data_IF_816048296091
#
_entry.id   IF_816048296091
#
_cell.length_a   1.000
_cell.length_b   1.000
_cell.length_c   1.000
_cell.angle_alpha   90.00
_cell.angle_beta   90.00
_cell.angle_gamma   90.00
#
_symmetry.space_group_name_H-M   'P 1'
#
loop_
_entity.id
_entity.type
_entity.pdbx_description
1 polymer ?
#
# COMPACT_ATOMS: atom_id res chain seq x y z
N UNK A 1 -18.80 3.18 -10.61
CA UNK A 1 -19.35 2.01 -9.58
C UNK A 1 -17.69 2.51 -8.87
N UNK A 2 -18.06 1.90 -7.54
CA UNK A 2 -16.48 2.11 -6.71
C UNK A 2 -15.54 1.25 -6.60
N UNK A 3 -15.84 -0.16 -6.41
CA UNK A 3 -15.36 -1.61 -6.73
C UNK A 3 -14.02 -0.99 -8.13
N UNK A 4 -13.00 -0.78 -7.94
CA UNK A 4 -12.06 -0.83 -8.97
C UNK A 4 -11.27 -2.23 -9.09
N UNK A 5 -11.27 -3.24 -8.95
CA UNK A 5 -10.87 -4.58 -8.88
C UNK A 5 -10.64 -5.23 -8.19
N UNK A 6 -10.63 -6.96 -8.12
CA UNK A 6 -10.55 -7.91 -7.42
C UNK A 6 -10.05 -8.98 -7.80
N UNK A 7 -8.37 -9.15 -7.61
CA UNK A 7 -7.48 -9.85 -8.29
C UNK A 7 -6.97 -11.22 -7.41
N UNK A 8 -7.64 -12.03 -8.16
CA UNK A 8 -6.92 -13.59 -6.99
C UNK A 8 -5.56 -13.48 -7.33
N UNK A 9 -4.68 -13.51 -6.04
CA UNK A 9 -3.23 -13.70 -6.37
C UNK A 9 -2.90 -15.02 -6.39
N UNK A 10 -3.63 -15.90 -5.47
CA UNK A 10 -3.68 -17.37 -5.79
C UNK A 10 -4.66 -18.20 -5.10
N UNK A 11 -5.31 -19.31 -5.05
CA UNK A 11 -6.13 -19.61 -4.30
C UNK A 11 -6.73 -19.62 -2.94
N UNK A 12 -6.26 -19.01 -2.03
CA UNK A 12 -6.72 -18.22 -0.34
C UNK A 12 -6.52 -17.23 -0.43
N UNK A 13 -5.51 -16.11 -1.51
CA UNK A 13 -5.25 -14.84 -1.20
C UNK A 13 -5.90 -14.00 -2.30
N UNK A 14 -6.64 -13.12 -1.81
CA UNK A 14 -7.24 -12.45 -2.71
C UNK A 14 -6.67 -10.78 -2.24
N UNK A 15 -6.44 -9.76 -3.40
CA UNK A 15 -6.26 -8.13 -3.24
C UNK A 15 -7.29 -7.61 -3.68
N UNK A 16 -7.80 -6.68 -3.59
CA UNK A 16 -8.87 -5.96 -3.84
C UNK A 16 -8.82 -4.05 -3.80
N UNK A 17 -9.21 -3.67 -4.14
CA UNK A 17 -8.93 -2.06 -4.75
C UNK A 17 -10.07 -1.34 -4.62
N UNK A 18 -10.48 -0.07 -4.17
CA UNK A 18 -11.97 0.80 -4.06
C UNK A 18 -11.47 2.05 -3.88
N UNK A 19 -12.49 2.85 -4.85
CA UNK A 19 -12.67 3.81 -5.00
C UNK A 19 -13.01 4.40 -3.98
N UNK A 20 -12.58 5.31 -3.39
CA UNK A 20 -13.68 6.36 -1.97
C UNK A 20 -15.02 7.23 -2.55
N UNK A 21 -15.96 6.84 -2.37
CA UNK A 21 -16.95 7.81 -3.12
C UNK A 21 -17.59 8.16 -2.06
N UNK A 22 -18.71 9.50 -1.69
CA UNK A 22 -19.57 9.86 -1.04
C UNK A 22 -20.65 9.47 -1.25
N UNK A 23 -20.84 8.32 -1.65
CA UNK A 23 -22.38 7.75 -1.86
C UNK A 23 -22.87 6.54 -1.12
N UNK A 24 -21.76 5.95 -0.35
CA UNK A 24 -21.77 4.84 0.57
C UNK A 24 -22.59 5.02 1.74
N UNK A 25 -23.71 4.26 2.14
CA UNK A 25 -24.46 4.53 3.21
C UNK A 25 -23.89 3.42 4.45
N UNK A 26 -23.98 3.96 5.64
CA UNK A 26 -23.13 3.24 6.49
C UNK A 26 -24.02 1.80 6.99
N UNK A 27 -25.10 2.17 7.27
CA UNK A 27 -26.19 1.06 7.42
C UNK A 27 -26.21 0.61 6.28
N UNK A 28 -25.72 0.49 5.51
CA UNK A 28 -25.93 -0.92 4.64
C UNK A 28 -24.79 -1.27 4.38
N UNK A 29 -23.49 -1.54 4.83
CA UNK A 29 -22.24 -1.77 4.66
C UNK A 29 -21.42 -1.86 5.61
N UNK A 30 -21.77 -1.63 6.92
CA UNK A 30 -21.43 -1.48 7.95
C UNK A 30 -22.10 -2.85 9.25
N UNK A 31 -21.20 -3.44 9.63
CA UNK A 31 -21.99 -4.40 11.16
C UNK A 31 -22.40 -3.47 11.88
N UNK A 32 -23.32 -3.08 12.65
CA UNK A 32 -24.45 -2.54 13.32
C UNK A 32 -23.63 -1.75 14.67
N UNK A 33 -22.58 -2.66 14.73
CA UNK A 33 -21.69 -2.58 16.22
C UNK A 33 -20.74 -1.20 15.43
N UNK A 34 -19.74 -1.44 14.28
CA UNK A 34 -19.20 -0.33 13.94
C UNK A 34 -19.74 1.00 13.49
N UNK A 35 -21.17 1.03 12.87
CA UNK A 35 -22.14 1.80 12.78
C UNK A 35 -22.13 3.33 13.72
N UNK A 36 -22.04 2.14 15.35
CA UNK A 36 -22.50 3.11 16.33
C UNK A 36 -20.98 3.83 16.51
N UNK A 37 -19.90 3.17 16.33
CA UNK A 37 -18.63 3.68 16.41
C UNK A 37 -18.29 4.90 15.88
N UNK A 38 -18.66 4.47 14.15
CA UNK A 38 -18.54 5.80 13.19
C UNK A 38 -19.19 6.87 13.71
N UNK A 39 -20.40 6.69 14.76
CA UNK A 39 -21.13 8.34 14.30
C UNK A 39 -20.21 9.36 15.40
N UNK A 40 -19.05 8.45 16.36
CA UNK A 40 -18.36 9.44 16.48
C UNK A 40 -17.06 10.03 16.03
N UNK A 41 -16.52 9.44 15.03
CA UNK A 41 -15.77 9.85 13.96
C UNK A 41 -16.08 10.72 12.89
N UNK A 42 -14.88 12.11 12.89
CA UNK A 42 -14.84 12.59 11.02
C UNK A 42 -15.55 12.15 10.21
N UNK A 43 -16.15 13.00 9.55
CA UNK A 43 -16.87 12.40 8.06
C UNK A 43 -15.86 11.66 7.35
N UNK A 44 -14.32 11.88 6.69
CA UNK A 44 -13.39 11.46 6.76
C UNK A 44 -13.37 10.10 6.84
N UNK A 45 -13.00 9.80 8.29
CA UNK A 45 -12.85 8.74 8.66
C UNK A 45 -14.18 7.35 8.35
N UNK A 46 -15.48 8.19 9.01
CA UNK A 46 -16.49 7.43 8.49
C UNK A 46 -16.65 6.77 7.17
N UNK A 47 -16.38 7.53 5.77
CA UNK A 47 -15.96 7.30 4.54
C UNK A 47 -14.96 6.08 4.22
N UNK A 48 -13.68 5.97 4.95
CA UNK A 48 -12.75 5.40 4.88
C UNK A 48 -13.06 4.13 5.44
N UNK A 49 -13.68 4.09 6.55
CA UNK A 49 -14.19 2.92 7.01
C UNK A 49 -14.85 2.37 5.85
N UNK A 50 -16.32 2.79 5.52
CA UNK A 50 -17.11 2.22 4.70
C UNK A 50 -16.71 1.54 3.83
N UNK A 51 -15.61 2.37 3.48
CA UNK A 51 -14.96 1.75 1.86
C UNK A 51 -14.33 0.50 1.99
N UNK A 52 -13.40 0.13 3.24
CA UNK A 52 -12.99 -1.10 3.32
C UNK A 52 -13.80 -1.89 3.78
N UNK A 53 -15.09 -1.64 4.71
CA UNK A 53 -16.05 -2.67 4.45
C UNK A 53 -16.93 -3.09 3.25
N UNK A 54 -16.80 -2.40 2.61
CA UNK A 54 -17.65 -2.22 1.07
C UNK A 54 -16.97 -3.39 0.75
N UNK A 55 -15.45 -2.87 0.20
CA UNK A 55 -14.19 -4.02 -0.24
C UNK A 55 -14.19 -5.30 0.22
N UNK A 56 -14.17 -5.33 1.70
CA UNK A 56 -14.25 -7.02 2.62
C UNK A 56 -15.28 -7.16 2.19
N UNK A 57 -16.35 -7.03 1.99
CA UNK A 57 -17.95 -7.57 1.49
C UNK A 57 -18.07 -8.20 0.37
N UNK A 58 -17.38 -7.20 -0.56
CA UNK A 58 -17.10 -7.22 -2.43
C UNK A 58 -16.13 -9.11 -2.46
N UNK A 59 -15.12 -8.89 -1.23
CA UNK A 59 -14.21 -9.88 -1.88
C UNK A 59 -14.48 -11.11 -1.09
N UNK A 60 -15.17 -11.18 -0.16
CA UNK A 60 -15.43 -12.40 1.09
C UNK A 60 -17.06 -13.05 0.55
N UNK A 61 -18.08 -12.35 0.32
CA UNK A 61 -19.40 -12.09 0.03
C UNK A 61 -20.32 -11.77 1.62
N UNK A 62 -19.18 -11.80 2.36
CA UNK A 62 -19.65 -12.10 3.79
C UNK A 62 -19.96 -10.51 4.49
N UNK A 63 -21.16 -10.22 4.96
CA UNK A 63 -21.32 -9.37 6.08
C UNK A 63 -21.43 -8.92 7.28
N UNK A 64 -21.31 -10.20 7.66
CA UNK A 64 -21.11 -10.79 9.52
C UNK A 64 -19.74 -10.39 10.05
N UNK A 65 -18.52 -10.01 8.93
CA UNK A 65 -17.49 -9.92 9.59
C UNK A 65 -16.83 -8.37 10.16
N UNK A 66 -16.20 -8.36 10.91
CA UNK A 66 -15.66 -7.82 11.68
C UNK A 66 -14.37 -7.52 11.94
N UNK A 67 -14.03 -5.91 11.69
CA UNK A 67 -12.44 -5.71 11.76
C UNK A 67 -11.95 -5.77 13.11
N UNK A 68 -11.28 -6.61 13.75
CA UNK A 68 -10.93 -6.33 14.99
C UNK A 68 -8.90 -5.59 14.91
N UNK A 69 -8.67 -5.16 16.25
CA UNK A 69 -6.94 -4.85 16.19
C UNK A 69 -6.53 -5.40 17.08
N UNK A 70 -5.37 -6.66 17.19
CA UNK A 70 -4.17 -7.11 17.97
C UNK A 70 -4.02 -5.72 18.65
N UNK A 71 -3.04 -6.50 19.49
CA UNK A 71 -1.76 -5.64 20.65
C UNK A 71 -1.27 -4.58 19.99
N UNK A 72 -0.71 -4.76 18.47
CA UNK A 72 -0.08 -4.35 17.75
C UNK A 72 -0.71 -3.35 16.80
N UNK A 73 -1.68 -3.04 16.75
CA UNK A 73 -2.67 -2.37 15.92
C UNK A 73 -2.78 -3.13 14.85
N UNK A 74 -2.21 -3.93 14.38
CA UNK A 74 -2.42 -5.21 12.93
C UNK A 74 -4.28 -5.74 13.08
N UNK A 75 -4.84 -4.82 11.57
CA UNK A 75 -5.99 -5.22 11.95
C UNK A 75 -6.11 -7.41 11.85
N UNK A 76 -7.43 -7.66 12.20
CA UNK A 76 -8.27 -8.71 12.32
C UNK A 76 -9.52 -8.99 12.05
N UNK A 77 -9.00 -10.42 11.55
CA UNK A 77 -10.71 -10.46 11.16
C UNK A 77 -11.04 -12.12 11.25
N UNK A 78 -11.99 -12.71 11.43
CA UNK A 78 -12.57 -14.43 11.93
C UNK A 78 -12.24 -15.21 10.28
N UNK A 79 -11.29 -15.94 10.19
CA UNK A 79 -10.49 -16.88 9.15
C UNK A 79 -9.89 -16.47 8.27
N UNK A 80 -9.35 -15.26 8.39
CA UNK A 80 -8.54 -14.80 7.33
C UNK A 80 -7.29 -13.97 7.93
N UNK A 81 -5.91 -13.66 7.58
CA UNK A 81 -5.22 -12.92 7.69
C UNK A 81 -5.41 -11.63 6.22
N UNK A 82 -5.41 -10.46 7.23
CA UNK A 82 -6.00 -9.11 6.53
C UNK A 82 -4.45 -8.47 6.36
N UNK A 83 -4.13 -7.34 5.87
CA UNK A 83 -3.85 -6.62 5.68
C UNK A 83 -4.87 -5.27 4.87
N UNK A 84 -4.68 -3.98 5.74
CA UNK A 84 -5.32 -2.60 4.97
C UNK A 84 -4.68 -1.52 4.81
N UNK A 85 -4.96 -0.57 3.90
CA UNK A 85 -4.47 0.57 3.45
C UNK A 85 -5.59 1.20 3.03
N UNK A 86 -4.81 2.56 2.91
CA UNK A 86 -6.16 3.12 2.67
C UNK A 86 -5.18 5.02 2.35
N UNK A 87 -5.56 5.48 1.49
CA UNK A 87 -5.31 7.12 1.50
C UNK A 87 -6.44 7.67 0.41
N UNK A 88 -5.58 8.83 -0.18
CA UNK A 88 -7.00 9.95 -0.38
C UNK A 88 -7.60 8.98 -1.64
N UNK A 89 -9.16 8.93 -1.85
CA UNK A 89 -9.79 8.52 -2.66
C UNK A 89 -9.93 6.70 -2.85
N UNK A 90 -9.06 6.18 -2.38
CA UNK A 90 -8.53 5.34 -2.34
C UNK A 90 -8.47 3.95 -0.96
N UNK A 91 -8.84 3.09 -1.13
CA UNK A 91 -8.71 2.18 -0.24
C UNK A 91 -8.54 0.47 -0.51
N UNK A 92 -7.56 -0.55 -0.16
CA UNK A 92 -6.61 -1.34 -0.70
C UNK A 92 -6.94 -2.52 0.68
N UNK A 93 -7.68 -3.25 0.46
CA UNK A 93 -7.39 -4.99 1.21
C UNK A 93 -6.94 -6.37 0.65
N UNK A 94 -5.78 -6.89 0.95
CA UNK A 94 -4.91 -7.87 0.91
C UNK A 94 -6.00 -8.66 1.93
N UNK A 95 -6.30 -9.98 1.57
CA UNK A 95 -6.75 -11.09 3.00
C UNK A 95 -6.34 -12.65 1.93
N UNK A 96 -6.19 -13.56 3.01
CA UNK A 96 -5.63 -14.45 3.00
C UNK A 96 -5.87 -15.82 3.96
N UNK A 97 -6.27 -16.50 3.25
CA UNK A 97 -7.02 -18.15 4.41
C UNK A 97 -5.66 -18.73 4.71
N UNK A 98 -4.14 -18.64 4.33
CA UNK A 98 -3.09 -19.26 4.81
C UNK A 98 -2.21 -18.65 5.57
N UNK A 99 -1.98 -17.62 4.87
CA UNK A 99 -0.26 -16.61 4.59
C UNK A 99 -0.74 -15.64 5.27
N UNK A 100 0.61 -14.69 5.81
CA UNK A 100 0.65 -13.69 6.12
C UNK A 100 0.59 -12.70 4.77
N UNK A 101 -0.05 -11.50 4.64
CA UNK A 101 0.20 -10.72 3.98
C UNK A 101 0.34 -9.23 4.16
N UNK A 102 0.53 -8.31 3.60
CA UNK A 102 1.01 -6.82 3.89
C UNK A 102 0.40 -6.22 2.56
N UNK A 103 -0.18 -4.72 2.62
CA UNK A 103 -0.48 -4.20 1.77
C UNK A 103 -0.62 -3.16 2.05
N UNK A 104 0.19 -1.99 0.95
CA UNK A 104 -0.36 -0.84 1.06
C UNK A 104 -0.46 -0.08 -0.09
N UNK A 105 -0.86 1.48 0.17
CA UNK A 105 -1.39 2.29 -0.86
C UNK A 105 -1.50 3.95 -1.12
N UNK A 106 -0.55 4.39 -1.68
CA UNK A 106 -0.08 5.78 -1.82
C UNK A 106 -0.99 6.28 -3.03
N UNK A 107 -1.63 7.83 -2.85
CA UNK A 107 -1.97 8.57 -3.62
C UNK A 107 -0.89 9.66 -3.88
N UNK A 108 -0.71 9.47 -5.91
CA UNK A 108 0.59 10.46 -5.92
C UNK A 108 0.40 11.99 -5.48
N UNK A 109 1.55 12.35 -5.09
CA UNK A 109 1.93 13.66 -4.67
C UNK A 109 3.20 13.70 -3.90
N UNK A 110 3.71 15.50 -3.69
CA UNK A 110 5.34 15.31 -3.98
C UNK A 110 5.46 15.66 -2.41
N UNK A 111 4.84 15.43 -1.20
CA UNK A 111 5.17 14.96 -0.11
C UNK A 111 6.16 13.84 -0.13
N UNK A 112 6.55 12.91 -0.48
CA UNK A 112 7.19 12.30 -0.40
C UNK A 112 8.70 12.69 -1.08
N UNK A 113 9.17 13.73 -1.31
CA UNK A 113 10.24 14.57 -1.79
C UNK A 113 10.68 14.95 -0.67
N UNK A 114 9.81 15.20 0.36
CA UNK A 114 10.09 16.26 1.70
C UNK A 114 10.95 14.94 2.35
N UNK A 115 10.09 14.12 2.81
CA UNK A 115 10.70 12.77 3.70
C UNK A 115 11.80 11.85 3.55
N UNK A 116 12.23 12.16 1.99
CA UNK A 116 12.86 11.05 1.63
C UNK A 116 14.23 10.66 2.30
N UNK A 117 14.95 11.45 2.92
CA UNK A 117 16.17 11.45 3.86
C UNK A 117 15.24 10.54 5.31
N UNK A 118 13.99 10.49 5.65
CA UNK A 118 13.65 10.28 7.17
C UNK A 118 13.25 8.39 6.28
N UNK A 119 13.19 7.75 5.18
CA UNK A 119 13.24 6.70 4.84
C UNK A 119 13.85 5.72 4.06
N UNK A 120 14.50 6.29 3.37
CA UNK A 120 15.64 6.34 2.20
C UNK A 120 17.54 6.62 2.79
N UNK A 121 18.32 5.55 2.85
CA UNK A 121 19.51 5.82 3.13
C UNK A 121 20.34 6.30 2.26
N UNK A 122 21.37 7.04 2.55
CA UNK A 122 22.09 7.50 1.04
C UNK A 122 22.16 6.63 0.01
N UNK A 123 22.64 5.76 0.58
CA UNK A 123 22.96 4.39 -0.53
C UNK A 123 21.87 4.11 -1.54
N UNK A 124 20.60 3.68 -1.17
CA UNK A 124 19.54 3.65 -1.54
C UNK A 124 18.95 4.83 -2.26
N UNK A 125 19.45 6.06 -2.06
CA UNK A 125 18.75 7.10 -2.56
C UNK A 125 19.89 7.00 -3.73
N UNK A 126 21.33 6.91 -3.78
CA UNK A 126 22.23 6.64 -4.89
C UNK A 126 21.61 5.98 -6.24
N UNK A 127 21.36 4.75 -5.46
CA UNK A 127 21.11 3.40 -6.43
C UNK A 127 19.66 3.64 -7.01
N UNK A 128 19.15 4.63 -6.74
CA UNK A 128 17.73 5.06 -6.98
C UNK A 128 17.92 5.96 -8.34
N UNK A 129 18.86 6.86 -8.39
CA UNK A 129 19.24 7.80 -8.98
C UNK A 129 20.04 7.39 -9.84
N UNK A 130 20.70 6.46 -9.86
CA UNK A 130 21.03 6.11 -10.95
C UNK A 130 20.54 4.66 -11.94
N UNK A 131 19.00 4.25 -11.55
CA UNK A 131 18.36 3.37 -12.18
C UNK A 131 17.37 4.39 -13.35
N UNK A 132 17.19 5.34 -12.38
CA UNK A 132 16.23 6.70 -13.36
C UNK A 132 16.79 7.18 -14.50
N UNK A 133 18.02 7.22 -13.94
CA UNK A 133 19.47 8.06 -15.36
C UNK A 133 19.14 6.52 -16.47
N UNK A 134 19.18 5.56 -16.10
CA UNK A 134 19.76 4.43 -16.92
C UNK A 134 18.01 4.22 -17.75
N UNK A 135 17.33 4.19 -16.87
CA UNK A 135 15.83 3.79 -17.48
C UNK A 135 14.97 4.90 -18.38
N UNK A 136 15.62 6.23 -18.36
CA UNK A 136 15.83 7.08 -19.57
C UNK A 136 16.97 8.06 -20.20
N UNK A 137 17.28 7.46 -21.21
CA UNK A 137 18.67 7.39 -21.63
C UNK A 137 19.18 8.32 -22.94
N UNK A 138 17.54 9.20 -23.09
CA UNK A 138 17.13 10.01 -23.82
C UNK A 138 16.89 11.57 -23.71
N UNK A 139 17.32 11.46 -22.08
CA UNK A 139 17.10 13.19 -21.41
C UNK A 139 18.51 13.53 -21.86
N UNK A 140 18.65 14.91 -22.60
CA UNK A 140 20.04 15.61 -22.53
C UNK A 140 20.10 16.06 -21.23
N UNK A 141 21.37 15.97 -20.97
CA UNK A 141 22.14 16.65 -19.52
C UNK A 141 21.86 18.57 -19.48
N UNK A 142 20.85 19.16 -20.21
CA UNK A 142 20.11 20.56 -19.48
C UNK A 142 20.03 20.10 -18.16
N UNK A 143 20.36 21.23 -17.90
CA UNK A 143 19.98 21.59 -15.97
C UNK A 143 18.65 21.93 -15.54
N UNK A 144 17.57 21.68 -16.32
CA UNK A 144 16.31 21.71 -16.43
C UNK A 144 16.06 20.41 -16.48
N UNK A 145 15.36 19.89 -15.20
CA UNK A 145 14.56 18.57 -15.04
C UNK A 145 13.33 18.28 -15.70
N UNK A 146 13.35 17.38 -16.75
CA UNK A 146 12.33 17.66 -17.36
C UNK A 146 10.94 16.92 -16.89
N UNK A 147 9.46 17.17 -16.79
CA UNK A 147 8.34 16.55 -16.62
C UNK A 147 8.42 15.35 -16.61
N UNK A 148 9.06 14.59 -17.27
CA UNK A 148 9.12 13.07 -17.55
C UNK A 148 10.13 12.39 -16.16
N UNK A 149 11.46 13.24 -15.79
CA UNK A 149 12.01 12.67 -14.76
C UNK A 149 11.64 13.18 -13.44
N UNK A 150 10.69 14.32 -13.04
CA UNK A 150 10.20 14.42 -12.15
C UNK A 150 8.93 13.52 -11.56
N UNK A 151 8.71 12.59 -12.42
CA UNK A 151 7.24 11.66 -12.51
C UNK A 151 7.95 10.28 -12.39
N UNK A 152 9.31 10.23 -13.27
CA UNK A 152 9.42 8.96 -12.60
C UNK A 152 10.73 8.96 -11.32
N UNK A 153 10.90 10.05 -11.27
CA UNK A 153 11.49 10.22 -9.58
C UNK A 153 10.58 10.02 -8.64
N UNK A 154 9.28 10.68 -8.66
CA UNK A 154 8.39 10.38 -7.71
C UNK A 154 7.86 9.38 -7.76
N UNK A 155 7.58 8.47 -8.49
CA UNK A 155 7.26 7.19 -9.13
C UNK A 155 8.23 6.08 -8.19
N UNK A 156 9.18 6.35 -8.20
CA UNK A 156 10.79 5.01 -7.78
C UNK A 156 10.68 5.66 -6.28
N UNK A 157 9.97 7.16 -5.53
CA UNK A 157 10.27 7.18 -4.20
C UNK A 157 9.43 6.39 -3.70
N UNK A 158 7.70 6.98 -3.92
CA UNK A 158 6.57 6.25 -3.76
C UNK A 158 6.76 4.43 -3.52
N UNK A 159 7.17 4.06 -4.59
CA UNK A 159 7.44 2.53 -4.56
C UNK A 159 8.01 2.40 -3.49
N UNK A 160 9.33 2.77 -3.04
CA UNK A 160 10.38 2.44 -2.30
C UNK A 160 9.76 2.71 -0.87
N UNK A 161 8.34 4.23 -0.56
CA UNK A 161 8.04 4.42 0.04
C UNK A 161 7.24 3.48 1.03
N UNK A 162 6.00 2.93 0.28
CA UNK A 162 4.87 1.78 -0.48
C UNK A 162 5.62 0.28 -0.14
N UNK A 163 6.91 -0.07 -0.49
CA UNK A 163 7.31 -0.92 0.16
C UNK A 163 7.71 -1.05 1.40
N UNK A 164 8.74 -0.39 2.10
CA UNK A 164 8.67 0.03 3.63
C UNK A 164 7.46 0.15 3.71
N UNK A 165 6.45 0.76 3.80
CA UNK A 165 5.14 0.53 4.53
C UNK A 165 4.90 -1.18 4.65
N UNK A 166 4.81 -1.92 3.21
CA UNK A 166 4.51 -3.08 3.08
C UNK A 166 5.13 -4.28 4.26
N UNK A 167 6.68 -3.97 3.97
CA UNK A 167 7.34 -4.59 4.52
C UNK A 167 7.46 -4.80 6.60
N UNK A 168 6.73 -2.99 6.60
CA UNK A 168 6.64 -2.88 7.94
C UNK A 168 5.05 -3.81 8.49
N UNK A 169 4.26 -3.45 7.79
CA UNK A 169 2.78 -4.00 7.96
C UNK A 169 2.76 -5.88 8.35
N UNK A 170 3.76 -6.32 7.35
CA UNK A 170 4.44 -7.89 7.21
C UNK A 170 4.86 -8.02 8.19
N UNK A 171 6.13 -7.15 8.97
CA UNK A 171 6.68 -7.57 10.13
C UNK A 171 6.36 -7.27 11.37
N UNK A 172 4.82 -6.58 11.61
CA UNK A 172 4.05 -5.93 12.60
C UNK A 172 4.69 -5.85 14.06
N UNK A 173 5.05 -7.25 14.60
CA UNK A 173 5.36 -7.55 15.39
C UNK A 173 7.08 -7.42 15.84
N UNK A 174 7.50 -6.94 14.61
CA UNK A 174 9.39 -6.60 15.00
C UNK A 174 9.40 -5.07 15.12
N UNK A 175 8.72 -4.57 14.74
CA UNK A 175 8.01 -2.61 14.82
C UNK A 175 9.64 -2.27 14.50
N UNK A 176 10.07 -2.62 13.30
CA UNK A 176 11.08 -2.35 12.20
C UNK A 176 11.33 -1.10 11.94
N UNK A 177 12.65 -0.17 12.33
CA UNK A 177 12.86 0.81 11.65
C UNK A 177 13.31 1.09 10.01
N UNK A 178 12.77 2.65 9.67
CA UNK A 178 13.46 2.62 8.69
C UNK A 178 15.03 2.17 7.82
N UNK A 179 15.71 2.43 9.15
CA UNK A 179 17.25 1.90 8.62
C UNK A 179 17.31 0.24 8.60
N UNK A 180 16.32 -0.23 9.04
CA UNK A 180 15.82 -1.69 9.00
C UNK A 180 15.67 -2.79 8.06
N UNK A 181 15.24 -1.71 7.10
CA UNK A 181 14.20 -2.15 5.78
C UNK A 181 15.42 -1.43 4.51
N UNK A 182 15.37 -2.49 4.02
CA UNK A 182 16.38 -2.08 2.41
C UNK A 182 15.54 -2.39 1.39
N UNK A 183 15.20 -1.59 0.63
CA UNK A 183 14.68 -1.57 -0.46
C UNK A 183 15.16 -1.68 -1.76
N UNK A 184 15.13 -2.62 -2.97
CA UNK A 184 16.21 -2.85 -4.43
C UNK A 184 15.46 -2.78 -5.40
N UNK A 185 14.69 -1.61 -5.87
CA UNK A 185 13.91 -1.79 -6.98
C UNK A 185 14.71 -1.84 -8.06
N UNK A 186 14.30 -2.63 -9.30
CA UNK A 186 14.71 -2.96 -10.09
C UNK A 186 14.28 -2.03 -11.86
N UNK A 187 13.50 -2.18 -11.42
CA UNK A 187 12.36 -1.52 -12.76
C UNK A 187 11.53 -0.44 -12.04
N UNK A 188 11.19 0.50 -13.27
CA UNK A 188 10.26 1.60 -13.01
C UNK A 188 9.48 1.15 -13.97
N UNK A 189 7.93 0.62 -13.84
CA UNK A 189 6.93 -0.47 -14.94
C UNK A 189 5.66 -0.02 -14.25
N UNK A 190 4.22 -0.28 -14.89
CA UNK A 190 2.98 -0.06 -14.43
C UNK A 190 3.22 -1.43 -13.23
N UNK A 191 3.66 -2.22 -13.76
CA UNK A 191 3.79 -3.20 -12.78
C UNK A 191 4.88 -4.21 -12.40
N UNK A 192 5.10 -5.02 -11.31
CA UNK A 192 6.09 -5.45 -11.40
C UNK A 192 6.83 -6.24 -9.70
N UNK A 193 7.75 -6.19 -9.38
CA UNK A 193 8.13 -6.81 -8.19
C UNK A 193 9.64 -6.44 -7.86
N UNK A 194 9.84 -6.17 -6.67
CA UNK A 194 11.52 -5.99 -6.24
C UNK A 194 11.68 -6.45 -5.04
N UNK A 195 13.07 -6.60 -4.62
CA UNK A 195 13.88 -7.54 -3.93
C UNK A 195 13.42 -6.21 -2.14
N UNK A 196 13.17 -7.02 -1.58
CA UNK A 196 13.07 -6.16 0.47
C UNK A 196 13.22 -6.48 1.22
N UNK A 197 14.94 -5.98 2.46
CA UNK A 197 15.09 -7.21 2.97
C UNK A 197 14.89 -6.26 4.43
N UNK A 198 14.81 -7.30 5.36
CA UNK A 198 14.30 -6.73 6.79
C UNK A 198 15.87 -7.56 7.23
N UNK A 199 16.66 -6.27 7.74
CA UNK A 199 17.91 -6.49 7.78
C UNK A 199 17.96 -7.07 9.35
N UNK A 200 17.60 -6.28 10.44
CA UNK A 200 17.32 -7.22 10.98
C UNK A 200 17.37 -8.90 11.75
N UNK A 201 16.69 -9.64 11.16
CA UNK A 201 16.60 -10.91 10.67
C UNK A 201 17.55 -11.56 9.38
N UNK A 202 18.00 -10.27 8.52
CA UNK A 202 18.01 -11.18 7.26
C UNK A 202 17.78 -12.27 6.54
N UNK A 203 16.11 -11.13 6.63
CA UNK A 203 15.08 -11.86 5.73
C UNK A 203 14.68 -11.32 4.24
N UNK A 204 14.86 -11.97 3.04
CA UNK A 204 15.00 -11.51 1.59
C UNK A 204 12.83 -11.78 1.91
N UNK A 205 12.29 -10.73 1.32
CA UNK A 205 11.19 -10.73 0.81
C UNK A 205 10.93 -10.13 -0.34
N UNK A 206 9.97 -10.74 -1.34
CA UNK A 206 9.55 -10.01 -2.68
C UNK A 206 8.44 -9.32 -2.32
N UNK A 207 8.34 -8.00 -2.94
CA UNK A 207 7.20 -7.21 -2.97
C UNK A 207 6.58 -6.81 -4.60
N UNK A 208 5.37 -7.26 -4.69
CA UNK A 208 5.23 -6.86 -5.54
C UNK A 208 4.39 -5.48 -6.17
N UNK A 209 4.49 -4.75 -6.98
CA UNK A 209 3.31 -3.58 -7.06
C UNK A 209 2.59 -3.37 -8.16
N UNK A 210 2.04 -2.16 -8.33
CA UNK A 210 1.12 -1.63 -9.65
C UNK A 210 1.24 -0.30 -9.27
N UNK A 211 1.05 0.51 -10.65
CA UNK A 211 1.08 2.10 -10.59
C UNK A 211 0.34 2.15 -11.31
N UNK A 212 -0.26 3.49 -11.29
CA UNK A 212 -0.85 4.33 -12.58
C UNK A 212 -0.55 6.23 -12.37
N UNK A 213 -1.19 6.72 -12.90
CA UNK A 213 -0.84 8.34 -12.93
C UNK A 213 -1.79 8.29 -11.60
N UNK A 214 -2.59 7.99 -10.85
CA UNK A 214 -3.56 8.44 -9.44
C UNK A 214 -2.77 7.58 -8.16
N UNK A 215 -2.20 6.74 -8.51
CA UNK A 215 -1.59 5.96 -7.19
C UNK A 215 -0.55 4.82 -7.43
N UNK A 216 0.28 4.66 -6.46
CA UNK A 216 1.01 3.18 -6.35
C UNK A 216 0.54 2.80 -5.14
N UNK A 217 0.54 1.03 -5.00
CA UNK A 217 0.56 0.22 -4.30
C UNK A 217 1.08 -1.19 -4.35
N UNK A 218 1.39 -1.63 -3.58
CA UNK A 218 2.58 -2.66 -3.44
C UNK A 218 2.14 -3.82 -2.34
N UNK A 219 2.51 -4.95 -2.44
CA UNK A 219 1.53 -6.01 -1.32
C UNK A 219 2.89 -7.03 -1.37
N UNK A 220 2.56 -7.78 -0.38
CA UNK A 220 3.65 -9.33 -0.34
C UNK A 220 2.68 -10.51 0.18
N UNK A 221 3.07 -11.79 0.13
CA UNK A 221 2.51 -13.12 0.69
C UNK A 221 3.19 -13.34 1.82
#
# INVERSE_FOLDING_TARGET
MPLVFIKNIDNDTRLGLWKIADELHTDEVCPQMVCNELKQKCARRQTETVAVYALLHAITGRTDLVIGHNADGKPTIDGYNISISHTIGYASIIISKRKNVAVDIEYRNNRVFRIVDKFLTKQEQNMLKELIKTSNPSSPQTNIASQTDCYDTQTALLLCWCAKETLYKYFSEEKLMFNEMQTKLKTISSEGSFENFNLKRGTLKDIMYMQNEKFVLTYTL
#
